data_IF_540320452630
#
_entry.id   IF_540320452630
#
_cell.length_a   1.000
_cell.length_b   1.000
_cell.length_c   1.000
_cell.angle_alpha   90.00
_cell.angle_beta   90.00
_cell.angle_gamma   90.00
#
_symmetry.space_group_name_H-M   'P 1'
#
loop_
_entity.id
_entity.type
_entity.pdbx_description
1 polymer ?
#
# COMPACT_ATOMS: atom_id res chain seq x y z
N UNK A 1 -5.48 -17.56 -5.72
CA UNK A 1 -5.92 -18.33 -4.89
C UNK A 1 -6.94 -17.22 -4.59
N UNK A 2 -8.71 -18.18 -4.95
CA UNK A 2 -10.13 -17.08 -4.70
C UNK A 2 -10.46 -16.86 -3.52
N UNK A 3 -10.05 -17.61 -2.39
CA UNK A 3 -10.63 -17.79 -1.19
C UNK A 3 -9.54 -17.02 -0.19
N UNK A 4 -8.61 -16.70 -0.43
CA UNK A 4 -7.75 -16.15 0.50
C UNK A 4 -6.65 -15.08 -0.46
N UNK A 5 -7.14 -13.86 0.00
CA UNK A 5 -6.61 -12.85 -0.83
C UNK A 5 -6.79 -11.87 0.02
N UNK A 6 -5.42 -10.44 -0.79
CA UNK A 6 -5.22 -8.83 -0.15
C UNK A 6 -6.89 -8.52 -0.72
N UNK A 7 -7.65 -8.22 0.07
CA UNK A 7 -8.99 -7.19 -0.17
C UNK A 7 -9.01 -6.03 0.09
N UNK A 8 -8.21 -5.01 0.13
CA UNK A 8 -8.08 -4.06 0.46
C UNK A 8 -6.47 -3.68 0.81
N UNK A 9 -6.15 -2.44 0.07
CA UNK A 9 -4.68 -1.82 0.07
C UNK A 9 -4.97 -0.46 0.36
N UNK A 10 -4.58 0.37 1.76
CA UNK A 10 -4.81 1.57 2.48
C UNK A 10 -3.38 2.30 1.75
N UNK A 11 -3.36 3.28 1.31
CA UNK A 11 -1.75 4.16 1.35
C UNK A 11 -2.17 5.50 2.20
N UNK A 12 -1.19 5.82 3.01
CA UNK A 12 -1.09 7.17 3.52
C UNK A 12 -0.09 7.84 3.33
N UNK A 13 0.05 8.96 3.20
CA UNK A 13 0.74 9.92 3.08
C UNK A 13 0.72 11.29 4.45
N UNK A 14 1.85 11.03 5.06
CA UNK A 14 1.99 11.92 6.48
C UNK A 14 0.65 11.47 7.22
N UNK A 15 0.44 10.43 7.42
CA UNK A 15 -0.84 9.91 8.10
C UNK A 15 -2.52 9.81 7.70
N UNK A 16 -2.33 10.60 6.18
CA UNK A 16 -3.25 11.40 5.74
C UNK A 16 -3.55 9.82 4.64
N UNK A 17 -4.63 9.42 4.80
CA UNK A 17 -5.02 8.65 3.84
C UNK A 17 -5.60 9.24 2.06
N UNK A 18 -4.47 8.88 1.05
CA UNK A 18 -4.69 9.30 -0.03
C UNK A 18 -5.15 7.92 -1.25
N UNK A 19 -4.83 6.66 -0.97
CA UNK A 19 -5.66 5.63 -1.68
C UNK A 19 -5.80 4.63 -0.97
N UNK A 20 -7.13 4.13 -1.48
CA UNK A 20 -7.75 2.69 -1.42
C UNK A 20 -8.18 1.86 -2.38
N UNK A 21 -7.63 0.85 -2.49
CA UNK A 21 -7.69 0.03 -3.61
C UNK A 21 -8.27 -1.22 -3.26
N UNK A 22 -9.36 -1.82 -3.45
CA UNK A 22 -9.89 -2.73 -3.18
C UNK A 22 -10.17 -3.98 -4.09
N UNK A 23 -10.10 -5.17 -4.03
CA UNK A 23 -9.87 -6.32 -5.00
C UNK A 23 -10.79 -6.92 -4.14
N UNK A 24 -11.20 -8.36 -5.38
CA UNK A 24 -12.02 -9.40 -5.07
C UNK A 24 -11.62 -10.52 -5.50
N UNK A 25 -10.41 -10.49 -5.80
CA UNK A 25 -9.62 -11.26 -6.00
C UNK A 25 -8.11 -11.53 -6.46
N UNK A 26 -7.01 -12.92 -6.16
CA UNK A 26 -5.91 -12.38 -6.83
C UNK A 26 -5.68 -13.90 -7.77
N UNK A 27 -4.66 -13.31 -8.41
CA UNK A 27 -4.47 -14.05 -9.92
C UNK A 27 -3.32 -14.73 -10.00
N UNK A 28 -2.44 -14.81 -8.69
CA UNK A 28 -1.26 -15.43 -8.06
C UNK A 28 -1.16 -15.42 -6.54
N UNK A 29 0.17 -16.29 -5.80
CA UNK A 29 0.27 -16.10 -4.42
C UNK A 29 0.49 -14.94 -4.29
N UNK A 30 1.04 -13.96 -4.90
CA UNK A 30 0.99 -12.42 -4.80
C UNK A 30 0.80 -11.81 -5.59
N UNK A 31 0.10 -10.72 -3.95
CA UNK A 31 -0.93 -9.09 -4.92
C UNK A 31 -0.11 -8.47 -5.23
N UNK A 32 0.12 -8.03 -6.59
CA UNK A 32 1.61 -6.72 -6.59
C UNK A 32 0.65 -5.66 -7.42
N UNK A 33 1.03 -4.48 -7.09
CA UNK A 33 0.93 -3.11 -7.55
C UNK A 33 1.52 -2.16 -7.74
N UNK A 34 1.31 -1.12 -8.23
CA UNK A 34 2.08 -0.19 -8.48
C UNK A 34 1.58 1.70 -8.66
N UNK A 35 1.84 2.37 -7.73
CA UNK A 35 1.25 3.67 -6.95
C UNK A 35 2.07 4.82 -7.97
N UNK A 36 1.50 5.60 -8.64
CA UNK A 36 2.22 6.77 -8.86
C UNK A 36 1.59 7.91 -7.87
N UNK A 37 2.11 8.24 -7.18
CA UNK A 37 1.97 9.53 -5.87
C UNK A 37 3.47 10.83 -6.37
N UNK A 38 2.75 11.63 -7.40
CA UNK A 38 3.22 12.68 -7.43
C UNK A 38 3.42 13.79 -6.05
N UNK A 39 4.83 14.78 -6.22
CA UNK A 39 4.93 15.67 -5.31
C UNK A 39 5.26 15.07 -4.45
N UNK A 40 5.88 14.14 -3.90
CA UNK A 40 6.75 13.59 -2.36
C UNK A 40 7.70 14.68 -2.41
N UNK A 41 7.64 14.66 -1.33
CA UNK A 41 9.16 15.96 -0.57
C UNK A 41 9.85 15.03 0.22
N UNK A 42 11.14 15.57 0.43
CA UNK A 42 11.70 14.35 1.21
C UNK A 42 11.76 14.87 2.80
N UNK A 43 11.62 13.75 3.52
CA UNK A 43 10.85 13.45 4.75
C UNK A 43 9.33 13.03 5.28
N UNK A 44 8.83 13.37 3.85
CA UNK A 44 7.48 12.49 3.56
C UNK A 44 7.26 11.05 3.98
N UNK A 45 6.33 10.67 4.85
CA UNK A 45 6.45 9.33 5.29
C UNK A 45 5.08 8.12 4.77
N UNK A 46 5.04 7.61 3.66
CA UNK A 46 4.42 6.72 3.36
C UNK A 46 4.20 5.72 3.89
N UNK A 47 3.11 4.76 4.39
CA UNK A 47 2.61 3.72 4.61
C UNK A 47 1.58 3.67 4.24
N UNK A 48 1.98 1.97 3.81
CA UNK A 48 0.96 1.10 2.74
C UNK A 48 0.36 0.36 4.00
N UNK A 49 -0.82 -0.09 4.37
CA UNK A 49 -1.58 -0.82 5.18
C UNK A 49 -2.10 -2.39 3.92
N UNK A 50 -1.83 -3.49 3.89
CA UNK A 50 -2.99 -4.87 2.88
C UNK A 50 -3.40 -5.45 3.96
N UNK A 51 -4.80 -5.58 3.67
CA UNK A 51 -5.51 -6.30 4.73
C UNK A 51 -6.07 -7.38 4.09
N UNK A 52 -6.34 -8.82 4.55
CA UNK A 52 -6.63 -10.12 4.25
C UNK A 52 -8.33 -10.42 4.80
N UNK A 53 -8.94 -10.60 3.31
CA UNK A 53 -10.04 -10.67 3.09
C UNK A 53 -10.63 -12.36 4.42
N UNK A 54 -9.40 -12.74 4.68
CA UNK A 54 -10.19 -13.86 6.35
C UNK A 54 -9.31 -13.16 7.04
N UNK A 55 -9.18 -11.77 7.59
CA UNK A 55 -8.61 -11.30 8.66
C UNK A 55 -7.18 -11.31 8.51
N UNK A 56 -6.51 -10.40 9.30
CA UNK A 56 -5.10 -10.18 9.13
C UNK A 56 -4.39 -8.70 8.20
N UNK A 57 -4.12 -7.59 9.28
CA UNK A 57 -2.90 -6.55 8.28
C UNK A 57 -1.87 -6.97 8.52
N UNK A 58 -1.07 -6.16 7.46
CA UNK A 58 0.55 -5.89 7.11
C UNK A 58 0.59 -4.90 7.22
N UNK A 59 1.67 -4.16 7.36
CA UNK A 59 2.16 -2.49 7.53
C UNK A 59 3.58 -2.49 7.09
N UNK A 60 3.74 -1.56 6.17
CA UNK A 60 4.65 -1.18 6.06
C UNK A 60 5.23 0.35 5.79
N UNK A 61 5.81 1.00 6.17
CA UNK A 61 6.79 2.19 6.35
C UNK A 61 7.66 2.54 5.67
N UNK A 62 7.56 3.40 4.52
CA UNK A 62 9.00 4.00 4.25
C UNK A 62 9.19 5.46 4.35
N UNK A 63 10.23 6.46 4.59
CA UNK A 63 10.28 7.67 4.42
C UNK A 63 11.35 7.69 3.18
N UNK A 64 10.57 9.07 2.38
CA UNK A 64 11.23 10.05 1.33
C UNK A 64 12.63 10.31 1.77
N UNK A 65 13.63 9.62 1.35
CA UNK A 65 15.06 10.53 1.46
C UNK A 65 15.28 11.55 0.45
N UNK A 66 16.10 12.52 0.42
CA UNK A 66 16.35 13.28 -0.36
C UNK A 66 17.18 12.47 -1.83
N UNK A 67 16.72 13.07 -2.85
CA UNK A 67 17.35 12.99 -3.96
C UNK A 67 18.73 13.24 -3.82
N UNK A 68 20.01 11.90 -4.03
CA UNK A 68 21.16 12.48 -4.04
C UNK A 68 21.03 13.45 -5.67
N UNK A 69 21.78 14.45 -5.39
CA UNK A 69 21.97 15.43 -6.52
C UNK A 69 23.55 14.65 -7.24
#
# INVERSE_FOLDING_TARGET
>A
PQTHYINKIIVTLNEKKIITQLFFLQTDNTQKVSYTIPSLKSGDTITVEASCNRGGIRKGTITIKPTAL
#
